data_IF_915554544463
#
_entry.id   IF_915554544463
#
_cell.length_a   1.000
_cell.length_b   1.000
_cell.length_c   1.000
_cell.angle_alpha   90.00
_cell.angle_beta   90.00
_cell.angle_gamma   90.00
#
_symmetry.space_group_name_H-M   'P 1'
#
loop_
_entity.id
_entity.type
_entity.pdbx_description
1 polymer ?
#
# COMPACT_ATOMS: atom_id res chain seq x y z
N UNK A 1 8.71 -1.07 -5.15
CA UNK A 1 9.24 -1.66 -3.72
C UNK A 1 8.98 -2.98 -2.83
N UNK A 2 7.61 -3.48 -3.18
CA UNK A 2 7.27 -4.83 -2.52
C UNK A 2 8.58 -6.09 -3.42
N UNK A 3 7.74 -5.26 -4.63
CA UNK A 3 8.49 -6.70 -5.60
C UNK A 3 10.04 -6.77 -5.61
N UNK A 4 10.72 -5.66 -5.38
CA UNK A 4 12.06 -6.21 -5.26
C UNK A 4 12.50 -6.73 -3.72
N UNK A 5 11.84 -6.47 -2.54
CA UNK A 5 12.20 -7.75 -1.08
C UNK A 5 11.49 -8.55 -2.09
N UNK A 6 10.73 -9.14 -2.35
CA UNK A 6 10.44 -10.21 -2.46
C UNK A 6 11.42 -11.30 -3.48
N UNK A 7 12.46 -10.46 -4.64
CA UNK A 7 13.41 -10.87 -5.27
C UNK A 7 14.29 -11.40 -4.36
N UNK A 8 15.24 -10.17 -3.71
CA UNK A 8 15.88 -10.55 -2.44
C UNK A 8 15.83 -11.29 -1.66
N UNK A 9 14.56 -11.20 -1.23
CA UNK A 9 14.29 -13.11 0.12
C UNK A 9 14.25 -14.44 -0.98
N UNK A 10 14.64 -14.30 -2.05
CA UNK A 10 15.19 -15.52 -2.73
C UNK A 10 13.53 -16.66 -2.81
N UNK A 11 12.87 -16.08 -1.87
CA UNK A 11 11.51 -16.22 -1.74
C UNK A 11 10.89 -16.62 -2.96
N UNK A 12 9.54 -17.44 -3.57
CA UNK A 12 8.80 -17.16 -4.19
C UNK A 12 6.87 -16.71 -3.92
N UNK A 13 6.79 -15.69 -5.22
CA UNK A 13 5.62 -14.85 -4.76
C UNK A 13 4.28 -15.72 -3.93
N UNK A 14 4.50 -17.30 -4.23
CA UNK A 14 3.31 -18.39 -3.61
C UNK A 14 3.55 -18.06 -2.51
N UNK A 15 5.13 -18.11 -1.85
CA UNK A 15 5.45 -18.44 -0.44
C UNK A 15 5.19 -16.54 0.41
N UNK A 16 5.15 -15.71 0.08
CA UNK A 16 4.72 -14.66 0.09
C UNK A 16 3.59 -14.44 0.43
N UNK A 17 2.54 -14.69 -0.72
CA UNK A 17 1.10 -14.46 -0.63
C UNK A 17 0.42 -15.36 0.45
N UNK A 18 0.97 -16.40 0.65
CA UNK A 18 1.11 -17.20 1.69
C UNK A 18 0.86 -16.65 3.25
N UNK A 19 2.03 -16.02 3.17
CA UNK A 19 2.39 -15.58 5.00
C UNK A 19 1.91 -14.08 4.76
N UNK A 20 1.31 -13.27 3.61
CA UNK A 20 0.39 -12.06 3.65
C UNK A 20 -0.77 -12.33 4.11
N UNK A 21 -1.13 -13.77 3.87
CA UNK A 21 -2.54 -14.33 3.40
C UNK A 21 -3.54 -14.04 2.95
N UNK A 22 -2.98 -14.04 1.44
CA UNK A 22 -3.69 -13.14 0.33
C UNK A 22 -3.57 -14.30 -1.25
N UNK A 23 -4.66 -14.57 -2.26
CA UNK A 23 -4.09 -15.62 -3.14
C UNK A 23 -2.88 -14.51 -4.07
N UNK A 24 -2.49 -15.58 -4.38
CA UNK A 24 -1.25 -15.27 -5.66
C UNK A 24 -1.93 -14.04 -6.44
N UNK A 25 -3.54 -14.70 -7.21
CA UNK A 25 -3.53 -13.45 -8.12
C UNK A 25 -3.67 -12.25 -7.34
N UNK A 26 -4.09 -11.94 -6.47
CA UNK A 26 -4.19 -10.90 -5.34
C UNK A 26 -2.78 -9.84 -5.32
N UNK A 27 -1.77 -11.10 -5.09
CA UNK A 27 -0.36 -10.26 -5.13
C UNK A 27 0.11 -9.29 -6.43
N UNK A 28 0.13 -10.82 -7.38
CA UNK A 28 0.03 -10.27 -8.75
C UNK A 28 -0.07 -9.00 -8.80
N UNK A 29 -1.60 -8.58 -9.05
CA UNK A 29 -2.41 -7.37 -9.01
C UNK A 29 -1.64 -6.54 -8.18
N UNK A 30 -1.60 -6.65 -6.97
CA UNK A 30 -0.52 -5.75 -6.08
C UNK A 30 0.74 -5.08 -6.89
N UNK A 31 1.17 -6.24 -6.89
CA UNK A 31 2.92 -5.76 -7.47
C UNK A 31 2.65 -5.29 -9.17
N UNK A 32 1.74 -5.55 -9.75
CA UNK A 32 1.60 -4.56 -10.53
C UNK A 32 0.74 -3.42 -10.85
N UNK A 33 0.56 -2.92 -9.26
CA UNK A 33 -0.26 -1.70 -9.18
C UNK A 33 -1.71 -1.99 -9.94
N UNK A 34 -2.10 -2.86 -10.48
CA UNK A 34 -3.92 -3.03 -10.95
C UNK A 34 -4.19 -2.65 -9.76
N UNK A 35 -3.82 -2.91 -8.33
CA UNK A 35 -4.94 -3.10 -7.01
C UNK A 35 -4.05 -2.85 -5.74
N UNK A 36 -5.15 -1.58 -5.51
CA UNK A 36 -4.49 -1.12 -3.75
C UNK A 36 -5.06 -2.16 -2.98
N UNK A 37 -4.02 -2.30 -1.72
CA UNK A 37 -4.02 -3.36 -0.16
C UNK A 37 -4.99 -2.75 0.36
N UNK A 38 -6.17 -3.17 0.62
CA UNK A 38 -6.97 -2.90 2.18
C UNK A 38 -6.04 -2.66 3.51
N UNK A 39 -6.17 -2.14 4.40
CA UNK A 39 -5.31 -1.19 5.57
C UNK A 39 -5.04 -2.55 6.11
N UNK A 40 -5.36 -3.85 6.51
CA UNK A 40 -5.21 -4.91 6.94
C UNK A 40 -3.85 -5.92 6.50
N UNK A 41 -4.27 -5.60 4.99
CA UNK A 41 -3.30 -6.58 4.01
C UNK A 41 -2.03 -5.55 4.22
N UNK A 42 -1.92 -3.82 3.90
CA UNK A 42 -1.24 -3.15 4.28
C UNK A 42 -0.44 -3.19 5.66
N UNK A 43 -0.97 -3.35 6.67
CA UNK A 43 -0.44 -3.66 7.82
C UNK A 43 0.20 -4.66 7.89
N UNK A 44 0.23 -5.89 7.49
CA UNK A 44 0.94 -7.32 7.34
C UNK A 44 2.09 -6.99 6.43
N UNK A 45 1.74 -6.40 5.45
CA UNK A 45 2.83 -6.70 4.68
C UNK A 45 3.86 -5.67 5.34
N UNK A 46 3.81 -4.46 5.81
CA UNK A 46 4.60 -3.78 6.86
C UNK A 46 5.04 -4.46 7.80
N UNK A 47 4.83 -5.15 8.24
CA UNK A 47 5.15 -6.62 9.32
C UNK A 47 6.18 -7.11 9.13
N UNK A 48 5.47 -7.91 7.63
CA UNK A 48 6.34 -8.95 7.09
C UNK A 48 8.05 -8.07 6.98
N UNK A 49 7.65 -7.04 6.23
CA UNK A 49 8.97 -5.94 5.56
C UNK A 49 9.67 -6.12 6.66
N UNK A 50 9.39 -5.92 7.64
CA UNK A 50 9.96 -4.78 8.86
C UNK A 50 9.73 -3.27 8.73
N UNK A 51 8.92 -2.81 8.06
CA UNK A 51 9.10 -1.43 7.54
C UNK A 51 9.27 -0.83 6.76
N UNK A 52 9.92 -1.46 5.95
CA UNK A 52 10.23 -1.01 4.46
C UNK A 52 9.64 -1.02 3.40
N UNK A 53 8.47 -1.43 3.30
CA UNK A 53 6.85 -1.07 2.85
C UNK A 53 5.73 -0.40 3.91
N UNK A 54 6.15 0.88 3.89
CA UNK A 54 5.11 1.39 5.13
C UNK A 54 3.49 1.13 4.68
N UNK A 55 2.37 1.54 5.64
CA UNK A 55 1.22 0.90 5.05
C UNK A 55 0.73 2.59 4.43
N UNK A 56 0.98 3.70 4.93
CA UNK A 56 1.06 5.11 4.06
C UNK A 56 1.26 4.58 2.73
N UNK A 57 2.27 3.87 2.36
CA UNK A 57 3.39 4.31 0.96
C UNK A 57 2.02 3.57 -0.27
N UNK A 58 0.67 3.41 0.37
CA UNK A 58 -0.08 3.35 -0.95
C UNK A 58 -1.29 4.26 -0.37
N UNK A 59 -1.29 5.34 0.68
CA UNK A 59 -2.39 6.19 0.61
C UNK A 59 -1.89 7.47 0.03
N UNK A 60 -2.66 7.95 -1.29
CA UNK A 60 -2.37 9.11 -1.71
C UNK A 60 -2.18 10.12 -0.42
N UNK A 61 -0.84 10.89 -0.77
CA UNK A 61 -1.19 12.27 0.28
C UNK A 61 -2.46 13.12 -0.20
N UNK A 62 -3.35 13.47 0.54
CA UNK A 62 -4.25 14.12 0.55
C UNK A 62 -4.45 15.67 -0.15
N UNK A 63 -4.35 15.79 -0.89
CA UNK A 63 -4.33 17.23 -1.86
C UNK A 63 -5.05 18.24 -0.89
N UNK A 64 -4.34 18.69 -1.05
CA UNK A 64 -4.69 19.93 0.23
C UNK A 64 -6.20 20.46 0.24
N UNK A 65 -7.23 19.62 0.78
CA UNK A 65 -8.33 20.07 0.85
C UNK A 65 -8.49 21.52 1.46
N UNK A 66 -9.43 22.68 0.47
CA UNK A 66 -9.81 23.85 1.20
C UNK A 66 -9.28 24.72 2.51
N UNK A 67 -8.25 25.71 2.12
CA UNK A 67 -8.15 26.76 2.35
C UNK A 67 -8.76 28.18 2.35
N UNK A 68 -9.17 28.59 1.48
CA UNK A 68 -9.37 29.65 0.55
C UNK A 68 -10.87 29.51 -0.07
N UNK A 69 -11.94 30.11 1.13
CA UNK A 69 -12.88 30.31 0.42
C UNK A 69 -14.25 30.83 1.86
N UNK A 70 -13.76 31.02 3.08
CA UNK A 70 -14.96 31.96 3.49
C UNK A 70 -14.88 33.32 2.83
N UNK A 71 -15.97 33.18 2.61
CA UNK A 71 -16.66 34.45 1.91
C UNK A 71 -16.72 35.61 3.17
N UNK A 72 -16.41 35.98 4.29
CA UNK A 72 -16.84 37.19 4.53
C UNK A 72 -16.46 38.28 3.79
N UNK A 73 -17.89 38.51 3.18
CA UNK A 73 -18.32 40.18 3.42
C UNK A 73 -20.37 40.12 2.88
N UNK A 74 -20.84 39.65 3.85
CA UNK A 74 -21.88 40.59 4.14
C UNK A 74 -21.68 42.40 4.74
N UNK A 75 -21.78 43.00 3.90
CA UNK A 75 -22.00 44.26 4.25
C UNK A 75 -22.76 44.99 3.25
#
# INVERSE_FOLDING_TARGET
MLAQIIINSGETRTIWAKRIGVSKSYLSDLLNGNRQPGLDVAVRIERLTQGAVPATSWVPEAAEASTLENKDAAA
#
